data_IF_587455894385
#
_entry.id   IF_587455894385
#
_cell.length_a   1.000
_cell.length_b   1.000
_cell.length_c   1.000
_cell.angle_alpha   90.00
_cell.angle_beta   90.00
_cell.angle_gamma   90.00
#
_symmetry.space_group_name_H-M   'P 1'
#
loop_
_entity.id
_entity.type
_entity.pdbx_description
1 polymer ?
#
# COMPACT_ATOMS: atom_id res chain seq x y z
N UNK A 1 0.39 -13.30 -5.64
CA UNK A 1 0.47 -13.21 -7.13
C UNK A 1 1.63 -11.97 -7.51
N UNK A 2 1.12 -10.35 -7.18
CA UNK A 2 1.57 -9.32 -7.65
C UNK A 2 3.13 -9.24 -7.36
N UNK A 3 3.76 -9.59 -6.34
CA UNK A 3 5.25 -10.17 -5.96
C UNK A 3 5.74 -10.80 -6.37
N UNK A 4 5.29 -11.97 -7.48
CA UNK A 4 6.43 -12.70 -8.41
C UNK A 4 6.25 -11.76 -9.60
N UNK A 5 5.05 -11.65 -10.11
CA UNK A 5 5.22 -10.92 -10.64
C UNK A 5 5.86 -9.41 -11.47
N UNK A 6 5.97 -8.78 -10.76
CA UNK A 6 7.19 -8.02 -10.53
C UNK A 6 8.82 -7.87 -10.61
N UNK A 7 8.77 -9.17 -9.87
CA UNK A 7 10.02 -10.12 -9.49
C UNK A 7 10.48 -10.26 -10.15
N UNK A 8 9.81 -11.34 -11.41
CA UNK A 8 10.01 -11.63 -12.36
C UNK A 8 10.11 -10.89 -13.75
N UNK A 9 9.00 -9.67 -14.23
CA UNK A 9 8.87 -9.24 -14.79
C UNK A 9 9.90 -7.87 -14.98
N UNK A 10 9.77 -7.31 -13.98
CA UNK A 10 10.26 -6.14 -13.97
C UNK A 10 12.08 -5.89 -12.48
N UNK A 11 12.38 -6.95 -12.56
CA UNK A 11 13.28 -7.52 -11.60
C UNK A 11 13.25 -6.36 -9.92
N UNK A 12 12.15 -6.04 -9.86
CA UNK A 12 11.97 -5.19 -8.58
C UNK A 12 10.96 -6.03 -7.26
N UNK A 13 12.23 -5.90 -6.52
CA UNK A 13 12.10 -6.87 -5.29
C UNK A 13 10.35 -6.23 -4.27
N UNK A 14 9.87 -6.94 -3.85
CA UNK A 14 8.74 -6.69 -2.60
C UNK A 14 8.77 -7.65 -1.44
N UNK A 15 7.46 -6.55 -0.67
CA UNK A 15 7.64 -6.73 0.38
C UNK A 15 5.95 -6.84 0.62
N UNK A 16 4.97 -7.49 1.40
CA UNK A 16 3.73 -7.21 2.22
C UNK A 16 4.29 -6.31 3.58
N UNK A 17 3.80 -5.35 3.55
CA UNK A 17 3.13 -4.29 4.65
C UNK A 17 2.41 -4.93 5.46
N UNK A 18 2.06 -5.31 6.50
CA UNK A 18 1.39 -5.40 7.93
C UNK A 18 0.72 -4.16 8.11
N UNK A 19 -0.81 -3.90 7.80
CA UNK A 19 -1.71 -2.76 7.86
C UNK A 19 -1.28 -1.92 10.00
N UNK A 20 -1.00 -3.19 10.16
CA UNK A 20 -0.63 -2.69 11.87
C UNK A 20 0.06 -2.18 11.97
N UNK A 21 1.43 -1.79 10.85
CA UNK A 21 1.99 -1.23 11.32
C UNK A 21 2.28 0.07 12.04
N UNK A 22 1.02 0.58 11.29
CA UNK A 22 0.37 2.31 10.78
C UNK A 22 -0.65 2.22 12.17
N UNK A 23 -1.62 1.46 12.06
CA UNK A 23 -2.59 1.23 12.84
C UNK A 23 -3.09 0.72 14.28
N UNK A 24 -1.82 -0.46 14.62
CA UNK A 24 -1.72 -0.45 16.08
C UNK A 24 -0.33 0.48 16.59
N UNK A 25 0.80 0.60 15.63
CA UNK A 25 2.18 0.21 16.28
C UNK A 25 2.34 2.36 15.81
N UNK A 26 1.67 2.64 15.17
CA UNK A 26 1.76 4.09 15.21
C UNK A 26 3.30 4.45 14.30
N UNK A 27 4.25 3.73 13.83
CA UNK A 27 5.31 3.67 13.11
C UNK A 27 5.21 4.09 11.78
N UNK A 28 5.85 5.01 11.28
CA UNK A 28 6.44 5.79 9.96
C UNK A 28 7.70 4.62 9.53
N UNK A 29 7.03 3.79 8.17
CA UNK A 29 8.17 3.85 6.90
C UNK A 29 8.90 4.65 6.05
N UNK A 30 9.96 4.38 6.08
CA UNK A 30 10.70 5.11 5.06
C UNK A 30 10.67 4.24 3.86
N UNK A 31 10.09 4.64 2.92
CA UNK A 31 9.18 4.21 1.66
C UNK A 31 9.89 5.14 0.50
N UNK A 32 10.85 5.74 0.73
CA UNK A 32 11.03 6.80 -0.76
C UNK A 32 11.67 6.32 -1.77
N UNK A 33 11.55 6.72 -3.06
CA UNK A 33 11.50 5.50 -4.31
C UNK A 33 11.04 3.93 -4.51
N UNK A 34 9.53 3.84 -3.23
CA UNK A 34 8.95 2.73 -3.52
C UNK A 34 7.96 2.90 -4.16
N UNK A 35 7.10 1.87 -4.78
CA UNK A 35 5.61 1.52 -5.38
C UNK A 35 5.18 1.11 -3.89
N UNK A 36 3.58 1.57 -3.44
CA UNK A 36 2.92 1.41 -2.40
C UNK A 36 1.87 0.64 -3.32
N UNK A 37 1.20 -0.77 -3.57
CA UNK A 37 0.19 -0.64 -4.39
C UNK A 37 -0.74 -1.77 -3.14
N UNK A 38 -2.02 -0.95 -3.28
CA UNK A 38 -2.80 -0.87 -1.85
C UNK A 38 -4.04 -1.86 -2.95
N UNK A 39 -5.22 -3.30 -2.44
CA UNK A 39 -5.74 -3.89 -3.14
C UNK A 39 -6.53 -3.91 -2.15
N UNK A 40 -8.13 -3.28 -2.55
CA UNK A 40 -8.72 -2.89 -1.65
C UNK A 40 -10.45 -3.06 -2.45
N UNK A 41 -11.04 -3.99 -2.53
CA UNK A 41 -12.57 -4.34 -2.81
C UNK A 41 -13.87 -3.06 -3.03
N UNK A 42 -13.26 -2.75 -1.17
CA UNK A 42 -14.73 -1.88 -0.98
C UNK A 42 -13.96 -0.37 -0.64
N UNK A 43 -12.83 -0.19 -0.46
CA UNK A 43 -11.39 0.94 0.13
C UNK A 43 -12.10 1.77 1.13
N UNK A 44 -12.91 1.19 1.77
CA UNK A 44 -13.47 1.46 3.32
C UNK A 44 -12.68 0.83 4.09
N UNK A 45 -11.58 0.12 4.59
CA UNK A 45 -11.30 0.20 5.61
C UNK A 45 -10.13 0.60 6.38
N UNK A 46 -10.42 0.97 7.81
CA UNK A 46 -9.95 2.04 8.54
C UNK A 46 -8.18 1.85 8.48
N UNK A 47 -8.11 0.70 8.52
CA UNK A 47 -5.87 0.10 8.68
C UNK A 47 -5.50 0.41 7.24
N UNK A 48 -6.17 -0.01 6.31
CA UNK A 48 -5.46 -0.02 5.01
C UNK A 48 -5.41 1.63 4.14
N UNK A 49 -6.52 2.70 4.84
CA UNK A 49 -6.32 3.96 4.42
C UNK A 49 -4.83 4.19 5.36
N UNK A 50 -5.07 3.71 6.72
CA UNK A 50 -3.98 4.11 7.25
C UNK A 50 -2.53 3.96 7.09
N UNK A 51 -2.55 2.59 6.54
CA UNK A 51 -1.37 1.89 6.02
C UNK A 51 -1.34 2.82 4.81
N UNK A 52 -2.17 3.35 3.77
CA UNK A 52 -1.82 3.74 2.26
C UNK A 52 -0.90 5.29 2.91
N UNK A 53 -1.66 5.89 3.94
CA UNK A 53 -1.69 7.10 4.25
C UNK A 53 -0.43 7.47 4.85
N UNK A 54 0.08 6.32 5.66
CA UNK A 54 1.50 6.04 6.00
C UNK A 54 2.71 5.67 4.80
N UNK A 55 1.91 5.38 3.89
CA UNK A 55 3.12 4.71 2.99
C UNK A 55 3.58 5.98 2.30
N UNK A 56 2.55 7.10 1.61
CA UNK A 56 2.50 8.42 1.52
C UNK A 56 3.23 9.16 2.22
N UNK A 57 3.12 9.32 3.33
CA UNK A 57 4.49 9.92 4.22
C UNK A 57 5.37 9.41 4.19
N UNK A 58 5.70 8.46 4.20
CA UNK A 58 7.20 7.37 4.15
C UNK A 58 8.09 7.48 3.11
N UNK A 59 6.79 8.08 1.50
CA UNK A 59 7.43 8.76 0.51
C UNK A 59 7.65 7.33 -0.77
N UNK A 60 6.89 6.65 -0.39
CA UNK A 60 6.20 6.12 -1.81
C UNK A 60 5.05 6.47 -2.41
N UNK A 61 5.37 6.33 -3.81
CA UNK A 61 4.05 6.33 -4.80
C UNK A 61 3.52 5.13 -4.15
N UNK A 62 2.04 5.80 -3.98
CA UNK A 62 0.97 4.83 -3.99
C UNK A 62 -0.09 4.84 -4.91
N UNK A 63 -0.62 3.07 -5.01
CA UNK A 63 -1.26 3.16 -6.12
C UNK A 63 -2.72 2.30 -5.39
N UNK A 64 -3.66 2.55 -5.91
CA UNK A 64 -5.00 2.06 -5.33
C UNK A 64 -5.70 1.19 -6.22
N UNK A 65 -5.77 -0.24 -6.34
CA UNK A 65 -6.82 -1.23 -6.92
C UNK A 65 -8.20 -1.32 -6.48
N UNK A 66 -8.87 -0.37 -6.84
CA UNK A 66 -10.34 -0.66 -6.10
C UNK A 66 -11.41 -0.92 -6.87
N UNK A 67 -12.60 -1.66 -6.48
CA UNK A 67 -13.40 -1.97 -7.17
C UNK A 67 -14.67 -0.98 -6.94
N UNK A 68 -14.48 0.04 -6.13
CA UNK A 68 -15.26 1.39 -5.62
C UNK A 68 -14.57 2.25 -5.96
N UNK A 69 -14.96 2.98 -7.08
CA UNK A 69 -13.72 4.58 -7.42
C UNK A 69 -14.49 5.56 -6.30
N UNK A 70 -15.48 5.67 -6.04
CA UNK A 70 -16.09 6.45 -5.20
C UNK A 70 -15.86 6.39 -3.19
N UNK A 71 -14.97 4.73 -3.65
CA UNK A 71 -14.67 4.75 -2.02
C UNK A 71 -13.00 5.86 -1.32
N UNK A 72 -13.27 5.76 -0.21
CA UNK A 72 -12.57 7.05 0.56
C UNK A 72 -10.77 6.60 0.08
N UNK A 73 -10.89 5.22 -0.62
CA UNK A 73 -9.43 5.22 -0.77
C UNK A 73 -8.42 5.50 -2.00
N UNK A 74 -9.65 5.51 -2.83
CA UNK A 74 -9.63 6.32 -4.28
C UNK A 74 -8.84 7.49 -3.84
#
# INVERSE_FOLDING_TARGET
FLRYAFEIQLGVPGASIAPSIASVYGRQLMLKDALCLVISQSGRSPDIRQAAAMARRGGATVVAIVNDESSPLA
#
